data_IF_122981939776
#
_entry.id   IF_122981939776
#
_cell.length_a   1.000
_cell.length_b   1.000
_cell.length_c   1.000
_cell.angle_alpha   90.00
_cell.angle_beta   90.00
_cell.angle_gamma   90.00
#
_symmetry.space_group_name_H-M   'P 1'
#
loop_
_entity.id
_entity.type
_entity.pdbx_description
1 polymer ?
#
# COMPACT_ATOMS: atom_id res chain seq x y z
N UNK A 1 -8.03 34.95 13.17
CA UNK A 1 -8.32 33.38 14.50
C UNK A 1 -9.58 32.80 13.66
N UNK A 2 -9.75 31.91 12.89
CA UNK A 2 -10.27 31.53 11.54
C UNK A 2 -11.69 30.57 12.72
N UNK A 3 -10.88 29.39 13.80
CA UNK A 3 -11.90 29.30 14.29
C UNK A 3 -11.73 29.53 15.73
N UNK A 4 -12.90 29.51 16.57
CA UNK A 4 -12.67 29.69 18.42
C UNK A 4 -13.32 28.39 18.88
N UNK A 5 -12.98 27.62 19.57
CA UNK A 5 -13.35 26.77 20.52
C UNK A 5 -13.70 26.58 22.03
N UNK A 6 -15.03 27.41 22.20
CA UNK A 6 -15.29 27.71 23.68
C UNK A 6 -14.99 26.44 24.63
N UNK A 7 -14.44 27.24 25.67
CA UNK A 7 -14.12 26.16 27.04
C UNK A 7 -13.29 26.38 28.15
N UNK A 8 -13.00 25.88 29.28
CA UNK A 8 -11.84 26.15 29.79
C UNK A 8 -11.79 24.81 31.26
N UNK A 9 -11.14 23.53 30.46
CA UNK A 9 -10.60 23.78 28.86
C UNK A 9 -11.81 23.58 28.37
N UNK A 10 -11.88 23.59 26.99
CA UNK A 10 -12.95 22.96 26.08
C UNK A 10 -12.80 21.63 26.53
N UNK A 11 -14.27 20.88 25.99
CA UNK A 11 -14.86 19.64 26.50
C UNK A 11 -13.94 18.84 24.88
N UNK A 12 -13.53 17.67 25.21
CA UNK A 12 -12.84 16.48 23.93
C UNK A 12 -13.51 16.26 22.85
N UNK A 13 -14.99 16.58 22.75
CA UNK A 13 -15.84 16.78 21.76
C UNK A 13 -15.84 17.93 21.44
N UNK A 14 -15.91 19.31 22.09
CA UNK A 14 -15.98 20.45 21.60
C UNK A 14 -14.40 20.70 20.70
N UNK A 15 -13.56 20.20 20.96
CA UNK A 15 -11.96 20.45 20.43
C UNK A 15 -12.35 19.43 19.12
N UNK A 16 -12.82 18.35 19.15
CA UNK A 16 -12.85 17.55 18.00
C UNK A 16 -13.90 18.04 17.11
N UNK A 17 -15.20 18.61 17.33
CA UNK A 17 -15.99 19.40 16.57
C UNK A 17 -15.01 20.67 16.04
N UNK A 18 -14.93 21.42 16.93
CA UNK A 18 -13.81 22.65 16.18
C UNK A 18 -12.91 22.41 15.36
N UNK A 19 -11.80 21.27 15.59
CA UNK A 19 -11.39 20.75 14.36
C UNK A 19 -11.86 20.37 12.83
N UNK A 20 -12.65 19.63 12.97
CA UNK A 20 -13.76 18.93 12.15
C UNK A 20 -14.51 20.74 11.12
N UNK A 21 -14.60 21.46 11.97
CA UNK A 21 -15.03 22.51 11.33
C UNK A 21 -13.98 23.64 11.10
N UNK A 22 -13.00 23.66 11.21
CA UNK A 22 -11.75 24.42 10.52
C UNK A 22 -10.86 23.47 9.49
N UNK A 23 -11.10 22.20 9.39
CA UNK A 23 -10.86 21.31 8.47
C UNK A 23 -11.79 20.92 7.28
N UNK A 24 -12.50 22.02 7.27
CA UNK A 24 -14.03 21.68 6.54
C UNK A 24 -14.70 20.25 6.08
N UNK A 25 -13.89 19.21 7.38
CA UNK A 25 -14.44 17.94 7.29
C UNK A 25 -15.85 17.46 7.81
N UNK A 26 -16.48 18.79 8.23
CA UNK A 26 -18.02 18.08 8.34
C UNK A 26 -19.03 18.06 7.17
N UNK A 27 -18.56 19.08 6.06
CA UNK A 27 -19.52 19.30 5.21
C UNK A 27 -18.44 18.15 3.76
N UNK A 28 -17.69 17.44 4.39
CA UNK A 28 -16.99 16.23 3.10
C UNK A 28 -17.92 14.91 3.28
N UNK A 29 -18.76 14.84 2.67
CA UNK A 29 -19.56 14.10 1.70
C UNK A 29 -18.76 13.10 1.08
N UNK A 30 -18.55 11.78 1.31
CA UNK A 30 -18.09 10.86 0.41
C UNK A 30 -19.71 10.76 -0.28
N UNK A 31 -19.51 11.23 -1.48
CA UNK A 31 -20.63 11.20 -2.47
C UNK A 31 -20.61 9.54 -3.13
N UNK A 32 -21.00 8.73 -2.95
CA UNK A 32 -21.59 7.44 -3.78
C UNK A 32 -21.41 7.84 -4.78
N UNK A 33 -20.52 7.17 -5.57
CA UNK A 33 -20.78 7.47 -6.99
C UNK A 33 -21.63 6.10 -7.42
N UNK A 34 -22.57 6.26 -8.67
CA UNK A 34 -22.60 4.81 -8.77
C UNK A 34 -21.94 3.69 -9.68
N UNK A 35 -21.57 2.68 -10.16
CA UNK A 35 -20.48 1.81 -10.54
C UNK A 35 -20.88 2.12 -11.64
N UNK A 36 -19.32 2.47 -12.55
CA UNK A 36 -18.88 3.22 -13.37
C UNK A 36 -18.46 2.03 -14.46
N UNK A 37 -18.55 1.95 -15.82
CA UNK A 37 -18.07 0.84 -16.37
C UNK A 37 -16.58 0.01 -16.27
N UNK A 38 -15.53 0.62 -15.66
CA UNK A 38 -14.47 0.02 -14.85
C UNK A 38 -14.86 -0.69 -13.99
N UNK A 39 -16.05 -0.48 -12.52
CA UNK A 39 -16.13 -1.47 -11.62
C UNK A 39 -17.41 -2.33 -11.79
N UNK A 40 -17.64 -2.65 -13.25
CA UNK A 40 -18.57 -3.69 -13.83
C UNK A 40 -17.66 -4.33 -14.56
N UNK A 41 -16.36 -4.00 -14.94
CA UNK A 41 -15.18 -5.25 -15.28
C UNK A 41 -14.65 -6.27 -13.95
N UNK A 42 -14.73 -7.42 -14.73
CA UNK A 42 -14.20 -8.37 -13.53
C UNK A 42 -12.82 -7.93 -13.45
N UNK A 43 -12.23 -7.83 -11.43
CA UNK A 43 -11.34 -8.01 -11.39
C UNK A 43 -10.49 -9.00 -11.86
N UNK A 44 -8.76 -8.01 -12.58
CA UNK A 44 -8.02 -8.89 -13.24
C UNK A 44 -7.32 -9.58 -12.08
N UNK A 45 -6.46 -10.86 -12.77
CA UNK A 45 -6.21 -11.99 -11.47
C UNK A 45 -4.42 -11.29 -11.35
N UNK A 46 -3.96 -10.27 -10.22
CA UNK A 46 -2.58 -10.00 -10.93
C UNK A 46 -1.35 -11.54 -10.31
N UNK A 47 -0.51 -11.52 -11.50
CA UNK A 47 0.27 -12.75 -11.04
C UNK A 47 -0.27 -13.95 -11.34
N UNK A 48 -1.15 -13.72 -12.80
CA UNK A 48 -1.91 -15.31 -12.45
C UNK A 48 -1.18 -16.37 -13.07
N UNK A 49 0.09 -16.58 -13.82
CA UNK A 49 0.89 -17.68 -14.05
C UNK A 49 1.89 -18.09 -12.85
N UNK A 50 1.31 -17.36 -11.83
CA UNK A 50 2.42 -17.49 -10.61
C UNK A 50 1.87 -18.50 -9.59
N UNK A 51 2.69 -19.25 -8.87
CA UNK A 51 2.17 -20.21 -8.19
C UNK A 51 1.68 -19.44 -6.58
N UNK A 52 0.94 -19.60 -6.54
CA UNK A 52 -0.25 -18.75 -5.50
C UNK A 52 0.74 -19.13 -4.20
N UNK A 53 0.81 -20.05 -3.47
CA UNK A 53 1.45 -20.29 -2.41
C UNK A 53 2.81 -19.30 -2.42
N UNK A 54 3.72 -19.07 -3.29
CA UNK A 54 4.63 -17.92 -3.48
C UNK A 54 4.27 -16.76 -3.54
N UNK A 55 3.33 -16.41 -3.91
CA UNK A 55 2.54 -14.87 -4.33
C UNK A 55 2.37 -14.78 -2.96
N UNK A 56 1.50 -15.24 -1.98
CA UNK A 56 1.15 -15.38 -0.61
C UNK A 56 2.61 -14.94 0.73
N UNK A 57 3.23 -15.74 0.24
CA UNK A 57 4.52 -15.46 1.15
C UNK A 57 5.28 -14.03 0.90
N UNK A 58 5.20 -13.58 -0.30
CA UNK A 58 5.87 -12.36 -1.06
C UNK A 58 5.33 -11.08 -0.49
N UNK A 59 3.57 -11.62 -0.40
CA UNK A 59 2.68 -10.32 0.25
C UNK A 59 2.69 -10.50 1.33
N UNK A 60 3.02 -11.25 2.35
CA UNK A 60 2.79 -10.90 3.68
C UNK A 60 4.22 -10.61 3.86
N UNK A 61 5.14 -11.12 3.40
CA UNK A 61 6.36 -10.26 4.23
C UNK A 61 6.56 -9.33 3.60
N UNK A 62 6.30 -8.44 2.77
CA UNK A 62 6.27 -7.30 1.61
C UNK A 62 5.91 -6.54 2.61
N UNK A 63 4.19 -6.96 3.39
CA UNK A 63 3.35 -5.89 4.12
C UNK A 63 3.60 -5.95 5.64
N UNK A 64 4.41 -6.79 5.99
CA UNK A 64 5.16 -7.28 7.36
C UNK A 64 6.39 -6.33 7.76
N UNK A 65 7.16 -5.40 6.28
CA UNK A 65 8.23 -4.85 6.68
C UNK A 65 7.60 -3.01 6.05
N UNK A 66 6.36 -3.14 5.02
CA UNK A 66 6.41 -1.71 4.32
C UNK A 66 4.59 -1.26 5.03
N UNK A 67 4.25 -2.42 5.44
CA UNK A 67 2.69 -2.03 5.98
C UNK A 67 1.64 -2.47 4.80
N UNK A 68 0.53 -2.55 4.62
CA UNK A 68 -0.29 -2.68 3.84
C UNK A 68 -0.50 -1.87 2.45
N UNK A 69 -0.36 -0.35 2.77
CA UNK A 69 -0.69 0.29 0.67
C UNK A 69 0.77 0.14 0.53
N UNK A 70 1.96 0.26 0.53
CA UNK A 70 3.34 0.20 0.38
C UNK A 70 3.55 -1.53 0.20
N UNK A 71 3.40 -1.82 1.28
CA UNK A 71 3.74 -3.60 1.10
C UNK A 71 2.83 -4.61 -0.55
N UNK A 72 2.03 -3.67 -0.49
CA UNK A 72 1.46 -4.45 -1.70
C UNK A 72 1.99 -3.80 -2.87
N UNK A 73 2.02 -2.26 -2.96
CA UNK A 73 2.80 -2.19 -4.46
C UNK A 73 4.23 -2.67 -4.21
N UNK A 74 5.08 -2.83 -3.30
CA UNK A 74 6.15 -3.76 -3.64
C UNK A 74 6.11 -4.89 -4.24
N UNK A 75 5.25 -5.28 -3.58
CA UNK A 75 4.95 -6.47 -3.84
C UNK A 75 4.58 -7.31 -5.33
N UNK A 76 3.76 -6.30 -5.26
CA UNK A 76 3.11 -5.93 -6.94
C UNK A 76 4.20 -6.21 -7.96
N UNK A 77 5.31 -4.79 -7.36
CA UNK A 77 5.87 -4.20 -8.30
C UNK A 77 7.24 -5.11 -8.41
N UNK A 78 7.62 -6.18 -7.44
CA UNK A 78 8.50 -6.71 -7.25
C UNK A 78 8.32 -8.40 -7.78
N UNK A 79 7.05 -9.10 -8.29
CA UNK A 79 6.91 -9.86 -8.48
C UNK A 79 6.81 -9.95 -10.44
N UNK A 80 6.39 -8.57 -10.81
CA UNK A 80 6.34 -8.08 -11.80
C UNK A 80 7.93 -7.95 -12.32
N UNK A 81 8.68 -7.52 -11.90
CA UNK A 81 10.27 -7.36 -12.64
C UNK A 81 10.54 -8.82 -12.18
N UNK A 82 10.31 -9.63 -11.43
CA UNK A 82 10.76 -10.75 -11.37
C UNK A 82 10.32 -11.55 -12.67
N UNK A 83 9.11 -11.86 -12.50
CA UNK A 83 9.09 -12.44 -13.89
C UNK A 83 9.64 -12.00 -14.93
N UNK A 84 10.21 -10.95 -15.20
CA UNK A 84 11.21 -10.46 -16.05
C UNK A 84 12.76 -10.71 -16.31
N UNK A 85 12.92 -11.48 -14.75
CA UNK A 85 14.28 -11.76 -14.89
C UNK A 85 14.86 -10.80 -13.59
N UNK A 86 16.16 -11.72 -12.71
CA UNK A 86 16.57 -11.14 -11.36
C UNK A 86 17.32 -9.81 -11.91
N UNK A 87 17.97 -9.28 -13.39
CA UNK A 87 18.59 -8.28 -13.77
C UNK A 87 17.39 -7.40 -13.81
N UNK A 88 15.90 -7.66 -14.17
CA UNK A 88 14.96 -6.46 -13.98
C UNK A 88 14.59 -5.77 -12.60
N UNK A 89 14.95 -6.95 -11.94
CA UNK A 89 14.62 -6.29 -10.45
C UNK A 89 16.40 -5.57 -10.03
N UNK A 90 17.19 -5.47 -10.15
CA UNK A 90 18.56 -5.09 -10.00
C UNK A 90 17.99 -3.70 -10.73
N UNK A 91 17.65 -3.66 -12.01
CA UNK A 91 17.57 -2.05 -12.99
C UNK A 91 16.52 -1.61 -12.06
N UNK A 92 15.45 -1.97 -11.75
CA UNK A 92 14.54 -1.58 -11.19
C UNK A 92 15.07 -1.00 -9.33
N UNK A 93 15.33 -1.40 -8.95
CA UNK A 93 16.24 -0.86 -7.92
C UNK A 93 17.52 0.11 -8.11
N UNK A 94 18.12 0.20 -8.67
CA UNK A 94 18.84 1.31 -9.29
C UNK A 94 18.08 2.25 -9.25
N UNK A 95 17.37 2.24 -10.24
CA UNK A 95 16.55 3.23 -10.72
C UNK A 95 15.65 3.83 -9.99
N UNK A 96 14.79 3.40 -9.05
CA UNK A 96 14.44 3.49 -7.86
C UNK A 96 15.49 4.51 -6.63
N UNK A 97 16.47 4.04 -6.65
CA UNK A 97 17.66 4.24 -5.72
C UNK A 97 17.30 5.07 -4.36
N UNK A 98 16.54 4.04 -3.80
CA UNK A 98 15.86 3.91 -2.30
C UNK A 98 16.45 3.08 -1.96
N UNK A 99 17.43 3.12 -0.51
CA UNK A 99 17.65 1.84 0.58
C UNK A 99 16.68 1.08 1.33
N UNK A 100 15.72 1.84 1.21
CA UNK A 100 14.56 1.14 2.37
C UNK A 100 13.96 0.24 1.39
N UNK A 101 14.05 0.40 -0.43
CA UNK A 101 13.35 -0.45 -0.45
C UNK A 101 14.12 -1.42 -1.09
N UNK A 102 15.74 -1.41 -1.27
CA UNK A 102 17.14 -2.20 -1.63
C UNK A 102 16.58 -3.31 -0.07
N UNK A 103 16.30 -3.21 1.03
CA UNK A 103 16.16 -3.33 1.53
C UNK A 103 15.61 -4.77 1.95
N UNK A 104 13.98 -3.96 1.93
CA UNK A 104 13.04 -5.12 1.57
C UNK A 104 12.79 -5.76 0.25
N UNK A 105 13.56 -5.44 -0.72
CA UNK A 105 13.73 -6.56 -1.91
C UNK A 105 14.58 -7.73 -1.38
N UNK A 106 15.88 -7.44 -0.88
CA UNK A 106 16.89 -7.99 -0.06
C UNK A 106 16.14 -9.49 0.79
N UNK A 107 15.11 -8.87 1.34
CA UNK A 107 14.33 -10.17 2.51
C UNK A 107 13.19 -10.88 1.61
N UNK A 108 12.31 -10.00 0.59
CA UNK A 108 11.59 -10.88 -0.52
C UNK A 108 12.14 -11.58 -1.41
N UNK A 109 13.48 -11.79 -1.87
CA UNK A 109 15.01 -12.67 -2.62
C UNK A 109 14.94 -14.05 -1.72
N UNK A 110 14.80 -13.69 -0.20
CA UNK A 110 15.56 -14.86 0.80
C UNK A 110 14.04 -15.17 0.80
N UNK A 111 12.66 -15.16 0.89
CA UNK A 111 11.51 -15.87 0.65
C UNK A 111 11.14 -16.47 -0.67
N UNK A 112 11.78 -15.71 -1.07
CA UNK A 112 11.51 -16.73 -2.61
C UNK A 112 12.55 -17.71 -2.65
N UNK A 113 14.09 -18.12 -2.11
CA UNK A 113 14.72 -18.65 -2.36
C UNK A 113 14.31 -19.93 -1.77
N UNK A 114 14.14 -19.22 -0.17
CA UNK A 114 13.59 -20.96 0.41
C UNK A 114 12.07 -21.15 0.09
N UNK A 115 11.39 -21.04 -1.16
CA UNK A 115 10.50 -21.41 -1.54
C UNK A 115 10.85 -22.40 -1.99
N UNK A 116 11.72 -21.84 -3.18
CA UNK A 116 12.32 -23.08 -4.95
C UNK A 116 13.29 -23.59 -4.22
N UNK A 117 13.15 -23.80 -2.82
CA UNK A 117 14.43 -25.55 -2.73
C UNK A 117 13.21 -26.59 -1.91
N UNK A 118 11.95 -26.40 -1.78
CA UNK A 118 10.83 -26.75 -1.20
C UNK A 118 9.86 -27.21 -2.27
#
# INVERSE_FOLDING_TARGET
MDVYIPGCPPTPAATLYGFAMALGLLEQKIHARGPGELDEQPAEILHGDMVQPLRVKVDREARRLAGYRYGRQIADDYLTQLGQGEEQVARWLEAENDPRLNEIVSHLNHVVEEARIR
#
